data_IF_619373591634
#
_entry.id   IF_619373591634
#
_cell.length_a   1.000
_cell.length_b   1.000
_cell.length_c   1.000
_cell.angle_alpha   90.00
_cell.angle_beta   90.00
_cell.angle_gamma   90.00
#
_symmetry.space_group_name_H-M   'P 1'
#
loop_
_entity.id
_entity.type
_entity.pdbx_description
1 polymer ?
#
# COMPACT_ATOMS: atom_id res chain seq x y z
N UNK A 1 -31.51 14.07 -9.63
CA UNK A 1 -31.42 13.44 -10.47
C UNK A 1 -30.39 12.44 -10.24
N UNK A 2 -30.54 11.09 -10.40
CA UNK A 2 -29.61 10.12 -10.29
C UNK A 2 -28.95 9.48 -11.50
N UNK A 3 -28.09 9.44 -10.90
CA UNK A 3 -26.48 8.69 -11.61
C UNK A 3 -26.17 7.74 -11.55
N UNK A 4 -25.63 6.81 -12.58
CA UNK A 4 -24.70 5.60 -12.26
C UNK A 4 -24.01 5.00 -13.47
N UNK A 5 -22.33 5.22 -12.72
CA UNK A 5 -21.13 4.55 -13.56
C UNK A 5 -20.50 3.34 -13.10
N UNK A 6 -20.24 2.67 -14.00
CA UNK A 6 -19.86 1.43 -14.00
C UNK A 6 -17.81 1.30 -14.40
N UNK A 7 -17.60 0.50 -14.24
CA UNK A 7 -16.10 0.33 -14.14
C UNK A 7 -15.66 -1.42 -13.75
N UNK A 8 -14.28 -1.60 -14.42
CA UNK A 8 -13.98 -2.58 -14.41
C UNK A 8 -12.97 -2.14 -13.03
N UNK A 9 -12.59 -3.33 -12.16
CA UNK A 9 -11.52 -2.96 -11.12
C UNK A 9 -10.80 -4.76 -10.89
N UNK A 10 -9.29 -4.68 -10.78
CA UNK A 10 -8.52 -6.02 -10.72
C UNK A 10 -9.46 -6.72 -9.76
N UNK A 11 -9.98 -7.95 -10.07
CA UNK A 11 -10.45 -8.95 -8.76
C UNK A 11 -9.61 -10.01 -8.47
N UNK A 12 -9.52 -10.74 -7.47
CA UNK A 12 -8.26 -11.70 -7.31
C UNK A 12 -8.65 -12.92 -8.27
N UNK A 13 -9.92 -13.20 -7.81
CA UNK A 13 -10.82 -14.67 -8.40
C UNK A 13 -10.91 -14.14 -9.89
N UNK A 14 -11.81 -13.35 -10.33
CA UNK A 14 -12.31 -13.10 -11.25
C UNK A 14 -11.32 -12.45 -12.43
N UNK A 15 -10.08 -12.01 -12.46
CA UNK A 15 -9.51 -11.27 -13.09
C UNK A 15 -10.08 -9.78 -13.26
N UNK A 16 -11.14 -9.49 -13.44
CA UNK A 16 -11.63 -8.33 -13.77
C UNK A 16 -13.20 -8.60 -12.96
N UNK A 17 -13.62 -8.01 -11.75
CA UNK A 17 -14.66 -7.44 -11.38
C UNK A 17 -15.07 -6.61 -11.54
N UNK A 18 -16.65 -5.88 -11.40
CA UNK A 18 -17.41 -4.92 -12.03
C UNK A 18 -17.67 -4.01 -10.16
N UNK A 19 -17.28 -2.89 -10.52
CA UNK A 19 -17.94 -1.64 -9.64
C UNK A 19 -18.67 -0.50 -10.17
N UNK A 20 -19.50 -0.44 -9.24
CA UNK A 20 -20.81 0.41 -9.72
C UNK A 20 -20.48 1.72 -8.81
N UNK A 21 -20.34 3.02 -9.37
CA UNK A 21 -21.03 3.73 -8.86
C UNK A 21 -22.22 4.46 -9.31
N UNK A 22 -22.85 5.22 -7.40
CA UNK A 22 -24.76 4.85 -7.54
C UNK A 22 -24.61 6.49 -7.25
N UNK A 23 -25.34 7.66 -7.56
CA UNK A 23 -25.70 8.81 -6.91
C UNK A 23 -27.42 8.70 -7.32
N UNK A 24 -28.06 8.47 -5.79
CA UNK A 24 -29.39 8.60 -5.73
C UNK A 24 -30.06 10.11 -5.92
N UNK A 25 -31.31 9.64 -5.98
CA UNK A 25 -32.45 10.75 -6.07
C UNK A 25 -32.48 11.37 -4.34
N UNK A 26 -32.79 13.01 -4.73
CA UNK A 26 -32.69 14.06 -3.61
C UNK A 26 -33.88 13.11 -2.24
N UNK A 27 -33.93 12.62 -1.09
CA UNK A 27 -34.51 11.97 -0.35
C UNK A 27 -34.58 10.22 -0.42
N UNK A 28 -33.93 9.94 -0.63
CA UNK A 28 -33.51 8.45 -0.65
C UNK A 28 -32.07 8.39 0.11
N UNK A 29 -31.80 7.40 0.97
CA UNK A 29 -30.77 7.07 1.74
C UNK A 29 -30.37 5.88 1.40
N UNK A 30 -28.81 5.73 1.24
CA UNK A 30 -28.34 4.41 0.82
C UNK A 30 -28.69 3.55 1.97
N UNK A 31 -29.13 2.94 1.44
CA UNK A 31 -28.97 1.42 2.93
C UNK A 31 -28.79 -0.03 2.22
N UNK A 32 -28.16 -0.61 3.05
CA UNK A 32 -27.79 -2.32 1.97
C UNK A 32 -29.13 -3.03 2.17
N UNK A 33 -30.52 -2.79 2.24
CA UNK A 33 -31.40 -3.29 1.71
C UNK A 33 -31.17 -2.83 0.12
N UNK A 34 -31.25 -1.51 -0.19
CA UNK A 34 -31.57 -0.81 -1.54
C UNK A 34 -29.99 -1.44 -2.35
N UNK A 35 -28.78 -1.66 -1.84
CA UNK A 35 -27.79 -2.35 -2.15
C UNK A 35 -28.33 -3.71 -3.16
N UNK A 36 -28.79 -4.84 -2.41
CA UNK A 36 -28.99 -6.03 -2.38
C UNK A 36 -29.95 -5.90 -3.71
N UNK A 37 -31.11 -5.04 -3.32
CA UNK A 37 -31.87 -5.07 -4.29
C UNK A 37 -31.82 -4.24 -6.03
N UNK A 38 -30.84 -3.34 -6.10
CA UNK A 38 -30.12 -3.45 -7.21
C UNK A 38 -29.15 -4.30 -7.54
N UNK A 39 -28.45 -5.28 -6.65
CA UNK A 39 -27.68 -6.36 -7.34
C UNK A 39 -28.98 -7.28 -8.20
N UNK A 40 -29.58 -7.50 -7.44
CA UNK A 40 -30.76 -8.29 -7.74
C UNK A 40 -31.77 -7.67 -8.66
N UNK A 41 -31.66 -6.75 -9.06
CA UNK A 41 -32.48 -5.77 -10.59
C UNK A 41 -31.48 -5.99 -11.50
N UNK A 42 -30.44 -6.17 -11.46
CA UNK A 42 -28.92 -5.98 -12.45
C UNK A 42 -29.20 -7.60 -12.84
N UNK A 43 -28.98 -8.16 -11.87
CA UNK A 43 -28.97 -10.55 -12.01
C UNK A 43 -30.02 -10.40 -12.59
N UNK A 44 -31.30 -9.84 -12.50
CA UNK A 44 -32.48 -10.59 -13.78
C UNK A 44 -32.45 -9.67 -14.45
N UNK A 45 -32.44 -8.34 -15.02
CA UNK A 45 -32.08 -7.60 -15.85
C UNK A 45 -31.60 -8.31 -17.50
N UNK A 46 -29.97 -8.24 -16.47
CA UNK A 46 -29.02 -8.51 -17.35
C UNK A 46 -27.85 -9.91 -17.24
N UNK A 47 -28.13 -10.28 -16.31
CA UNK A 47 -27.59 -11.49 -15.93
C UNK A 47 -26.67 -11.61 -14.73
N UNK A 48 -26.62 -13.30 -14.37
CA UNK A 48 -25.20 -12.89 -13.39
C UNK A 48 -23.91 -12.52 -13.59
N UNK A 49 -23.22 -12.60 -14.91
CA UNK A 49 -22.10 -12.14 -15.31
C UNK A 49 -22.20 -10.23 -15.40
N UNK A 50 -23.21 -9.89 -15.33
CA UNK A 50 -23.19 -8.40 -15.45
C UNK A 50 -23.69 -7.41 -13.30
N UNK A 51 -23.98 -8.88 -13.00
CA UNK A 51 -23.93 -8.33 -11.24
C UNK A 51 -22.62 -7.51 -11.24
N UNK A 52 -22.88 -6.75 -10.71
CA UNK A 52 -21.75 -5.97 -9.98
C UNK A 52 -21.06 -6.08 -8.61
N UNK A 53 -19.96 -6.60 -7.90
CA UNK A 53 -18.99 -6.85 -7.08
C UNK A 53 -19.58 -6.00 -6.13
N UNK A 54 -19.27 -4.51 -6.55
CA UNK A 54 -18.71 -3.58 -5.64
C UNK A 54 -20.19 -2.80 -5.85
N UNK A 55 -20.97 -1.87 -5.12
CA UNK A 55 -21.62 -1.04 -5.02
C UNK A 55 -21.09 0.25 -4.08
N UNK A 56 -21.19 1.65 -5.09
CA UNK A 56 -20.51 2.50 -3.69
C UNK A 56 -21.94 3.96 -4.27
N UNK A 57 -22.13 3.98 -2.95
CA UNK A 57 -22.78 5.27 -3.02
C UNK A 57 -21.97 6.48 -2.95
N UNK A 58 -22.49 7.60 -3.73
CA UNK A 58 -22.26 8.80 -3.78
C UNK A 58 -22.80 9.88 -3.97
N UNK A 59 -22.63 10.95 -3.37
CA UNK A 59 -23.59 12.04 -3.71
C UNK A 59 -23.12 13.07 -5.35
N UNK A 60 -21.95 12.37 -5.78
CA UNK A 60 -22.45 12.65 -7.55
C UNK A 60 -21.04 11.92 -8.14
N UNK A 61 -20.94 11.88 -9.27
CA UNK A 61 -20.02 11.93 -9.83
C UNK A 61 -18.86 12.48 -10.85
N UNK A 62 -17.62 12.61 -10.47
CA UNK A 62 -16.93 13.50 -11.48
C UNK A 62 -17.09 13.79 -12.56
N UNK A 63 -17.87 15.00 -13.15
CA UNK A 63 -18.03 15.49 -14.60
C UNK A 63 -16.59 16.40 -15.06
N UNK A 64 -16.79 16.71 -16.42
CA UNK A 64 -16.31 17.75 -16.86
C UNK A 64 -17.03 19.00 -16.57
N UNK A 65 -16.80 20.29 -17.16
CA UNK A 65 -17.35 21.46 -17.41
C UNK A 65 -18.69 21.08 -18.65
N UNK A 66 -18.50 20.65 -19.33
CA UNK A 66 -19.79 20.15 -20.44
C UNK A 66 -20.03 18.93 -19.52
N UNK A 67 -20.45 18.16 -18.53
CA UNK A 67 -21.35 17.45 -18.02
C UNK A 67 -20.89 15.99 -18.20
N UNK A 68 -19.82 16.12 -19.11
CA UNK A 68 -19.68 14.45 -19.46
C UNK A 68 -18.63 13.49 -18.01
N UNK A 69 -19.16 12.73 -17.99
CA UNK A 69 -18.65 11.60 -17.16
C UNK A 69 -17.43 11.38 -17.04
N UNK A 70 -16.26 11.48 -16.01
CA UNK A 70 -14.78 11.22 -16.08
C UNK A 70 -14.65 9.44 -16.08
N UNK A 71 -14.92 8.78 -16.29
CA UNK A 71 -14.61 7.25 -16.18
C UNK A 71 -13.17 6.99 -15.79
N UNK A 72 -12.52 7.90 -16.54
CA UNK A 72 -10.96 7.34 -16.34
C UNK A 72 -10.49 7.72 -14.79
N UNK A 73 -10.82 8.62 -14.30
CA UNK A 73 -10.66 8.75 -12.40
C UNK A 73 -11.71 7.56 -11.06
N UNK A 74 -13.01 7.30 -12.06
CA UNK A 74 -13.13 6.08 -11.70
C UNK A 74 -12.43 4.78 -11.55
N UNK A 75 -12.29 4.46 -12.91
CA UNK A 75 -11.05 3.65 -13.54
C UNK A 75 -9.92 3.50 -12.14
N UNK A 76 -9.34 4.56 -12.14
CA UNK A 76 -8.08 4.31 -11.17
C UNK A 76 -8.81 4.61 -9.68
N UNK A 77 -9.44 5.42 -9.13
CA UNK A 77 -10.45 4.77 -8.02
C UNK A 77 -10.39 3.55 -7.69
N UNK A 78 -11.17 2.59 -8.90
CA UNK A 78 -10.99 1.30 -8.54
C UNK A 78 -10.21 0.06 -8.38
N UNK A 79 -9.45 0.72 -9.00
CA UNK A 79 -7.91 0.08 -8.98
C UNK A 79 -6.96 0.27 -7.92
N UNK A 80 -7.61 1.26 -6.81
CA UNK A 80 -6.56 1.07 -5.40
C UNK A 80 -5.55 1.86 -5.73
N UNK A 81 -5.24 2.90 -7.15
CA UNK A 81 -4.07 3.66 -7.45
C UNK A 81 -4.56 5.25 -7.08
N UNK A 82 -5.45 6.09 -6.03
CA UNK A 82 -5.89 7.49 -6.17
C UNK A 82 -4.59 8.29 -6.03
N UNK A 83 -3.82 8.00 -5.90
CA UNK A 83 -2.29 8.45 -5.99
C UNK A 83 -2.27 8.75 -7.35
N UNK A 84 -2.23 8.12 -8.97
CA UNK A 84 -1.91 8.08 -10.02
C UNK A 84 -3.19 8.32 -10.84
N UNK A 85 -4.19 9.06 -10.16
CA UNK A 85 -5.12 10.28 -11.05
C UNK A 85 -4.43 10.86 -12.25
N UNK A 86 -3.45 11.30 -12.16
CA UNK A 86 -2.92 12.19 -13.25
C UNK A 86 -3.58 13.49 -13.12
N UNK A 87 -3.92 14.24 -14.23
CA UNK A 87 -4.36 15.81 -14.15
C UNK A 87 -5.97 15.69 -13.61
N UNK A 88 -5.65 16.32 -11.92
CA UNK A 88 -6.90 16.35 -11.62
C UNK A 88 -7.23 17.36 -11.50
N UNK A 89 -7.01 18.72 -12.34
CA UNK A 89 -7.51 19.83 -12.34
C UNK A 89 -8.26 20.47 -13.18
N UNK A 90 -9.13 19.35 -13.80
CA UNK A 90 -10.51 19.53 -14.96
C UNK A 90 -11.45 19.03 -14.09
N UNK A 91 -11.93 18.22 -13.12
CA UNK A 91 -13.31 17.95 -12.61
C UNK A 91 -13.76 19.23 -12.32
N UNK A 92 -15.10 19.51 -12.65
CA UNK A 92 -16.06 20.95 -12.21
C UNK A 92 -16.20 20.94 -10.39
N UNK A 93 -16.03 19.57 -9.53
CA UNK A 93 -15.69 19.20 -8.43
C UNK A 93 -14.47 18.59 -8.05
N UNK A 94 -13.84 18.90 -7.39
CA UNK A 94 -12.61 18.17 -6.75
C UNK A 94 -13.37 17.10 -5.55
N UNK A 95 -13.85 18.24 -4.74
CA UNK A 95 -14.29 17.20 -3.32
C UNK A 95 -14.97 15.99 -4.11
N UNK A 96 -16.41 15.75 -4.75
CA UNK A 96 -16.79 14.77 -5.22
C UNK A 96 -15.59 13.57 -5.30
N UNK A 97 -14.14 13.43 -5.94
CA UNK A 97 -12.67 12.54 -6.29
C UNK A 97 -12.56 12.55 -4.48
N UNK A 98 -12.15 13.64 -3.77
CA UNK A 98 -12.09 13.21 -2.83
C UNK A 98 -12.81 12.00 -1.86
N UNK A 99 -14.19 12.72 -1.85
CA UNK A 99 -15.22 11.65 -1.51
C UNK A 99 -15.75 9.91 -1.96
N UNK A 100 -15.25 10.45 -3.17
CA UNK A 100 -15.30 8.52 -3.69
C UNK A 100 -13.79 8.25 -3.47
N UNK A 101 -12.61 8.56 -3.21
CA UNK A 101 -11.60 8.27 -2.69
C UNK A 101 -11.71 7.80 -1.67
N UNK A 102 -11.74 8.16 -0.12
CA UNK A 102 -12.39 8.24 0.94
C UNK A 102 -13.47 6.93 1.18
N UNK A 103 -14.25 6.63 0.67
CA UNK A 103 -15.38 5.79 0.84
C UNK A 103 -15.23 5.13 -0.39
N UNK A 104 -14.22 4.53 -0.63
CA UNK A 104 -13.93 3.46 -1.82
C UNK A 104 -14.51 2.28 -0.93
N UNK A 105 -14.67 1.33 -1.70
CA UNK A 105 -15.03 -0.01 -1.42
C UNK A 105 -14.21 -1.32 -1.53
N UNK A 106 -13.21 -0.83 -2.73
CA UNK A 106 -11.91 -2.13 -2.98
C UNK A 106 -10.77 -1.80 -1.53
N UNK A 107 -10.55 -0.98 -0.28
CA UNK A 107 -9.87 -1.12 0.35
C UNK A 107 -9.25 -2.57 0.58
N UNK A 108 -7.97 -2.63 -0.25
CA UNK A 108 -6.74 -3.87 0.18
C UNK A 108 -6.77 -3.73 1.78
N UNK A 109 -6.72 -4.50 2.32
CA UNK A 109 -5.91 -4.58 3.64
C UNK A 109 -4.81 -5.05 3.14
N UNK A 110 -4.13 -4.24 2.72
CA UNK A 110 -2.56 -4.67 2.79
C UNK A 110 -2.54 -4.64 4.18
N UNK A 111 -2.03 -6.50 4.71
CA UNK A 111 -1.55 -6.98 5.49
C UNK A 111 -0.47 -6.13 4.87
N UNK A 112 0.29 -4.92 5.83
CA UNK A 112 1.74 -4.50 5.91
C UNK A 112 2.70 -5.84 6.74
N UNK A 113 2.73 -6.76 5.99
CA UNK A 113 4.61 -7.75 6.14
C UNK A 113 5.16 -6.32 6.87
N UNK A 114 5.10 -6.56 8.20
CA UNK A 114 6.53 -5.98 9.11
C UNK A 114 7.28 -7.06 8.87
N UNK A 115 8.14 -5.61 7.56
CA UNK A 115 9.26 -6.12 7.58
C UNK A 115 10.40 -5.53 8.69
N UNK A 116 10.36 -6.74 9.24
CA UNK A 116 11.27 -6.16 10.61
C UNK A 116 12.71 -6.15 10.10
N UNK A 117 14.15 -5.26 9.61
CA UNK A 117 14.69 -5.05 9.31
C UNK A 117 15.55 -5.38 10.99
N UNK A 118 16.24 -6.45 10.53
CA UNK A 118 16.97 -6.56 12.19
C UNK A 118 18.74 -6.90 11.84
N UNK A 119 18.77 -5.74 12.51
CA UNK A 119 20.52 -5.13 11.57
C UNK A 119 21.66 -6.35 12.71
N UNK A 120 21.96 -7.34 12.55
CA UNK A 120 23.27 -7.59 13.57
C UNK A 120 24.37 -7.60 12.81
N UNK A 121 25.32 -6.68 13.56
CA UNK A 121 26.64 -6.66 13.52
C UNK A 121 27.49 -7.94 13.66
N UNK A 122 28.11 -8.47 12.59
CA UNK A 122 28.97 -9.59 12.44
C UNK A 122 30.38 -9.24 13.24
N UNK A 123 30.42 -9.52 14.39
CA UNK A 123 31.82 -9.01 14.92
C UNK A 123 32.52 -10.65 14.88
N UNK A 124 33.33 -10.30 13.29
CA UNK A 124 34.55 -11.12 12.97
C UNK A 124 34.53 -11.18 11.59
N UNK A 125 35.54 -10.30 11.13
CA UNK A 125 36.42 -10.25 10.19
C UNK A 125 36.87 -9.22 9.60
N UNK A 126 38.26 -8.98 9.58
CA UNK A 126 38.68 -7.11 9.25
C UNK A 126 38.67 -7.77 7.76
N UNK A 127 38.32 -6.39 7.00
CA UNK A 127 38.22 -6.76 5.52
C UNK A 127 36.98 -6.94 4.52
N UNK A 128 35.64 -7.01 4.84
CA UNK A 128 34.92 -7.03 3.21
C UNK A 128 33.65 -6.83 3.90
N UNK A 129 33.47 -5.53 3.49
CA UNK A 129 31.86 -4.72 3.54
C UNK A 129 30.70 -5.31 2.94
N UNK A 130 30.27 -7.16 3.52
CA UNK A 130 29.41 -7.99 2.50
C UNK A 130 28.55 -7.43 3.40
N UNK A 131 27.35 -7.27 2.46
CA UNK A 131 25.73 -6.75 3.59
C UNK A 131 25.40 -8.39 2.94
N UNK A 132 24.75 -9.14 3.85
CA UNK A 132 24.59 -10.27 3.85
C UNK A 132 22.94 -10.25 3.61
N UNK A 133 22.11 -9.86 2.46
CA UNK A 133 21.00 -9.49 2.50
C UNK A 133 20.04 -11.06 3.12
N UNK A 134 19.67 -11.29 4.11
CA UNK A 134 18.78 -12.16 4.22
C UNK A 134 17.64 -12.58 4.40
N UNK A 135 17.19 -12.79 2.91
CA UNK A 135 15.42 -12.34 2.50
C UNK A 135 15.44 -14.23 2.92
N UNK A 136 14.71 -14.11 4.54
CA UNK A 136 14.51 -15.23 5.41
C UNK A 136 12.78 -15.75 4.45
N UNK A 137 12.37 -16.45 3.78
CA UNK A 137 11.37 -17.12 3.37
C UNK A 137 10.75 -17.94 4.04
N UNK A 138 9.47 -18.04 4.39
CA UNK A 138 8.65 -19.14 4.52
C UNK A 138 8.86 -20.03 5.51
N UNK A 139 8.22 -20.98 6.46
CA UNK A 139 7.96 -20.80 7.86
C UNK A 139 8.10 -22.45 8.26
N UNK A 140 7.70 -22.96 9.53
CA UNK A 140 7.56 -23.57 10.05
C UNK A 140 8.58 -24.31 11.48
N UNK A 141 7.63 -24.89 12.25
CA UNK A 141 7.82 -25.40 13.39
C UNK A 141 8.94 -26.78 13.34
N UNK A 142 9.98 -26.34 14.28
CA UNK A 142 10.74 -27.67 14.53
C UNK A 142 11.76 -27.31 15.90
N UNK A 143 11.62 -28.34 16.71
CA UNK A 143 13.26 -28.45 17.66
C UNK A 143 13.82 -29.16 17.06
N UNK A 144 15.37 -28.70 17.49
CA UNK A 144 16.92 -29.64 17.99
C UNK A 144 17.71 -28.97 19.04
N UNK A 145 17.71 -28.76 20.41
CA UNK A 145 18.38 -29.86 21.24
C UNK A 145 19.81 -29.13 21.37
N UNK A 146 20.42 -28.57 22.49
CA UNK A 146 21.91 -28.33 23.37
C UNK A 146 22.69 -29.12 22.46
N UNK A 147 23.64 -28.31 22.55
CA UNK A 147 25.17 -29.19 23.19
C UNK A 147 26.25 -27.84 23.01
N UNK A 148 27.36 -27.58 24.07
CA UNK A 148 28.36 -27.21 24.22
C UNK A 148 29.19 -26.07 24.04
N UNK A 149 29.63 -25.62 24.82
CA UNK A 149 30.65 -24.13 24.97
C UNK A 149 31.94 -24.51 24.45
N UNK A 150 33.00 -23.74 24.17
CA UNK A 150 33.51 -23.01 25.48
C UNK A 150 33.86 -21.49 25.22
N UNK A 151 33.48 -20.90 26.73
CA UNK A 151 34.25 -19.21 26.92
C UNK A 151 35.99 -19.21 26.08
N UNK A 152 35.67 -17.84 25.53
CA UNK A 152 36.91 -17.36 25.66
C UNK A 152 36.92 -15.71 26.31
N UNK A 153 37.24 -14.47 26.70
CA UNK A 153 37.09 -13.26 27.44
C UNK A 153 37.53 -12.69 26.63
N UNK A 154 36.62 -11.13 26.33
CA UNK A 154 36.67 -10.04 26.39
C UNK A 154 37.76 -9.05 26.76
N UNK A 155 38.67 -8.19 26.37
CA UNK A 155 39.56 -7.51 26.65
C UNK A 155 38.53 -5.89 26.56
N UNK A 156 37.77 -5.33 27.22
CA UNK A 156 37.22 -4.43 27.18
C UNK A 156 38.36 -3.20 26.67
N UNK A 157 37.91 -2.26 25.62
CA UNK A 157 38.34 -0.97 25.25
C UNK A 157 37.76 0.28 25.23
N UNK A 158 36.76 0.62 25.97
CA UNK A 158 35.86 2.09 25.78
C UNK A 158 36.61 3.21 25.51
N UNK A 159 36.69 3.52 24.25
CA UNK A 159 36.98 4.67 23.77
C UNK A 159 36.17 6.30 23.03
N UNK A 160 36.10 6.98 24.03
CA UNK A 160 34.91 7.74 24.20
C UNK A 160 35.17 8.63 22.63
N UNK A 161 34.82 8.90 21.71
CA UNK A 161 35.18 9.82 20.20
C UNK A 161 34.52 10.92 21.21
N UNK A 162 35.26 12.54 20.78
CA UNK A 162 35.02 13.77 21.20
C UNK A 162 34.24 14.21 19.98
N UNK A 163 33.40 14.79 20.53
CA UNK A 163 32.11 15.41 19.69
C UNK A 163 32.46 16.27 18.81
N UNK A 164 33.72 17.20 18.92
CA UNK A 164 34.23 18.15 17.94
C UNK A 164 35.19 17.51 17.04
N UNK A 165 35.24 16.53 16.59
CA UNK A 165 35.56 16.13 15.47
C UNK A 165 34.84 16.10 14.24
N UNK A 166 33.38 15.76 14.52
CA UNK A 166 32.39 15.38 13.31
C UNK A 166 31.93 17.14 12.62
N UNK A 167 32.30 18.21 13.05
CA UNK A 167 32.01 19.37 12.50
C UNK A 167 33.25 19.76 11.25
N UNK A 168 34.13 19.01 11.47
CA UNK A 168 34.95 19.81 10.79
C UNK A 168 35.75 19.00 8.66
N UNK A 169 35.21 18.05 9.16
CA UNK A 169 34.94 17.30 7.47
C UNK A 169 36.05 16.88 6.97
N UNK A 170 37.20 16.58 8.09
CA UNK A 170 38.94 16.27 7.77
C UNK A 170 38.85 14.82 8.45
N UNK A 171 38.80 14.30 7.59
CA UNK A 171 39.52 12.66 7.95
C UNK A 171 41.08 12.66 8.03
N UNK A 172 41.50 12.27 9.85
CA UNK A 172 43.43 12.57 9.73
C UNK A 172 43.57 11.13 8.52
N UNK A 173 44.66 12.02 7.83
CA UNK A 173 45.43 10.94 7.19
C UNK A 173 46.98 10.56 7.47
N UNK A 174 46.10 9.11 8.05
CA UNK A 174 47.60 7.92 8.21
C UNK A 174 48.27 7.80 9.52
N UNK A 175 47.61 6.94 10.04
CA UNK A 175 48.68 6.51 11.05
C UNK A 175 48.74 5.04 10.69
N UNK A 176 49.46 5.00 9.53
CA UNK A 176 50.17 3.43 9.66
C UNK A 176 51.84 3.25 9.27
N UNK A 177 52.80 3.91 9.87
CA UNK A 177 54.44 3.32 9.52
C UNK A 177 55.03 3.14 10.84
N UNK A 178 54.91 1.97 11.35
CA UNK A 178 56.14 1.57 12.41
C UNK A 178 55.98 -0.28 11.94
N UNK A 179 56.40 -0.59 11.27
CA UNK A 179 57.39 -2.03 10.63
C UNK A 179 58.40 -1.98 10.30
N UNK A 180 59.60 -1.66 10.91
CA UNK A 180 60.57 -1.76 10.79
C UNK A 180 62.13 -1.54 11.99
#
# INVERSE_FOLDING_TARGET
MSEAAVVGYPHDIKGQGIYAYVTLMKGTEPTEALRKELVAWVRKGVGPIASPDLIQFAPGLPKTRSGKIMRRILRKIAEDEPSSLGDTSTPADPAVVDDLVQNRQNKRVRKRRKVTVSYQPNARTCGDNAVKLVLLGVPGSGKERDSGGPSCQAPGHSSTIDPQYVASGRIPRNANRDNG
#
